data_IF_306808273733
#
_entry.id   IF_306808273733
#
_cell.length_a   1.000
_cell.length_b   1.000
_cell.length_c   1.000
_cell.angle_alpha   90.00
_cell.angle_beta   90.00
_cell.angle_gamma   90.00
#
_symmetry.space_group_name_H-M   'P 1'
#
loop_
_entity.id
_entity.type
_entity.pdbx_description
1 polymer ?
#
# COMPACT_ATOMS: atom_id res chain seq x y z
N UNK A 1 24.82 -5.76 1.61
CA UNK A 1 23.66 -6.00 1.97
C UNK A 1 23.68 -6.27 3.33
N UNK A 2 22.15 -5.64 3.95
CA UNK A 2 22.43 -5.45 5.09
C UNK A 2 21.08 -6.07 5.81
N UNK A 3 21.38 -7.10 6.72
CA UNK A 3 20.15 -8.24 7.02
C UNK A 3 20.23 -7.83 8.47
N UNK A 4 19.21 -8.05 9.39
CA UNK A 4 18.49 -8.10 10.39
C UNK A 4 18.96 -8.99 11.43
N UNK A 5 19.48 -10.00 10.66
CA UNK A 5 19.65 -11.40 11.49
C UNK A 5 21.04 -11.97 11.58
N UNK A 6 21.66 -12.48 11.42
CA UNK A 6 23.03 -13.13 11.24
C UNK A 6 23.04 -14.04 10.02
N UNK A 7 23.12 -13.50 8.81
CA UNK A 7 23.49 -14.30 7.34
C UNK A 7 24.52 -15.12 7.66
N UNK A 8 25.14 -15.01 8.14
CA UNK A 8 26.87 -15.91 8.05
C UNK A 8 26.71 -16.68 9.58
N UNK A 9 26.47 -16.50 10.32
CA UNK A 9 26.46 -17.42 11.50
C UNK A 9 27.80 -17.42 12.32
N UNK A 10 28.24 -16.33 12.34
CA UNK A 10 29.54 -15.74 12.51
C UNK A 10 29.63 -14.89 13.93
N UNK A 11 28.70 -14.36 13.96
CA UNK A 11 28.28 -13.10 15.18
C UNK A 11 29.37 -12.13 14.59
N UNK A 12 29.15 -11.30 13.60
CA UNK A 12 30.01 -9.93 13.06
C UNK A 12 29.24 -9.10 12.54
N UNK A 13 29.76 -7.64 13.12
CA UNK A 13 28.46 -6.80 12.17
C UNK A 13 29.00 -6.79 10.88
N UNK A 14 30.09 -7.11 10.54
CA UNK A 14 30.29 -6.79 9.36
C UNK A 14 31.46 -7.94 8.49
N UNK A 15 31.00 -8.77 7.28
CA UNK A 15 31.78 -9.66 6.47
C UNK A 15 31.72 -9.21 5.28
N UNK A 16 33.20 -9.14 4.72
CA UNK A 16 34.24 -8.94 3.81
C UNK A 16 34.41 -9.59 3.16
N UNK A 17 33.89 -10.24 2.02
CA UNK A 17 34.14 -10.95 1.04
C UNK A 17 34.64 -10.54 -0.26
N UNK A 18 35.93 -11.42 -0.46
CA UNK A 18 36.38 -10.83 -2.02
C UNK A 18 36.38 -12.49 -3.04
N UNK A 19 36.41 -12.79 -3.90
CA UNK A 19 36.73 -13.56 -5.11
C UNK A 19 38.50 -14.45 -4.68
N UNK A 20 38.19 -15.20 -4.22
CA UNK A 20 39.51 -16.25 -4.39
C UNK A 20 39.77 -17.46 -5.05
N UNK A 21 40.76 -18.33 -5.00
CA UNK A 21 41.58 -19.24 -6.05
C UNK A 21 40.75 -20.66 -4.84
N UNK A 22 40.43 -21.51 -5.77
CA UNK A 22 39.58 -22.65 -4.74
C UNK A 22 41.05 -24.01 -4.49
N UNK A 23 41.40 -23.86 -5.81
CA UNK A 23 42.78 -24.73 -5.86
C UNK A 23 43.61 -24.33 -4.86
N UNK A 24 44.06 -22.97 -4.57
CA UNK A 24 44.98 -22.28 -3.90
C UNK A 24 44.01 -20.77 -2.89
N UNK A 25 44.03 -21.72 -1.51
CA UNK A 25 42.81 -20.46 -0.78
C UNK A 25 43.59 -19.38 -0.34
N UNK A 26 44.99 -19.45 -0.75
CA UNK A 26 45.58 -18.16 -0.59
C UNK A 26 45.47 -16.81 -1.47
N UNK A 27 45.66 -17.72 -2.94
CA UNK A 27 45.61 -16.60 -3.58
C UNK A 27 44.03 -15.81 -4.12
N UNK A 28 44.27 -14.51 -4.23
CA UNK A 28 43.05 -13.59 -4.26
C UNK A 28 42.92 -13.35 -5.85
N UNK A 29 41.77 -13.28 -6.35
CA UNK A 29 41.82 -12.66 -8.00
C UNK A 29 42.24 -11.54 -7.96
N UNK A 30 42.19 -10.62 -7.33
CA UNK A 30 42.39 -9.24 -7.17
C UNK A 30 41.90 -8.40 -8.56
N UNK A 31 40.57 -9.09 -8.80
CA UNK A 31 39.39 -8.06 -9.67
C UNK A 31 38.80 -6.93 -8.93
N UNK A 32 39.40 -6.79 -7.75
CA UNK A 32 38.79 -5.44 -7.27
C UNK A 32 37.37 -5.40 -6.52
N UNK A 33 36.58 -6.39 -6.97
CA UNK A 33 35.05 -6.73 -6.66
C UNK A 33 35.73 -7.39 -4.61
N UNK A 34 34.38 -6.40 -4.36
CA UNK A 34 33.94 -6.79 -3.10
C UNK A 34 32.88 -7.01 -2.15
N UNK A 35 32.33 -7.58 -1.54
CA UNK A 35 30.70 -7.86 -1.29
C UNK A 35 30.63 -7.87 0.46
N UNK A 36 30.16 -6.62 0.97
CA UNK A 36 29.95 -6.75 2.38
C UNK A 36 28.93 -6.82 2.34
N UNK A 37 28.48 -7.78 3.63
CA UNK A 37 27.25 -8.22 4.31
C UNK A 37 27.13 -7.33 5.42
N UNK A 38 26.55 -6.51 6.16
CA UNK A 38 25.89 -5.89 7.45
C UNK A 38 25.10 -6.87 8.47
N UNK A 39 25.56 -7.08 9.34
CA UNK A 39 24.25 -8.42 10.53
C UNK A 39 23.95 -7.30 11.19
N UNK A 40 22.81 -6.62 11.45
CA UNK A 40 22.46 -5.85 12.41
C UNK A 40 22.02 -6.63 14.08
N UNK A 41 22.30 -8.00 13.81
CA UNK A 41 21.99 -8.67 15.26
C UNK A 41 23.46 -8.44 15.91
N UNK A 42 24.83 -8.82 15.96
CA UNK A 42 25.69 -8.27 16.01
C UNK A 42 25.93 -6.94 16.38
N UNK A 43 24.91 -5.92 16.55
CA UNK A 43 25.39 -4.68 16.58
C UNK A 43 26.09 -4.12 18.28
N UNK A 44 26.22 -4.69 18.91
CA UNK A 44 27.11 -4.84 20.21
C UNK A 44 28.31 -5.40 19.98
N UNK A 45 28.71 -5.70 19.08
CA UNK A 45 30.27 -6.33 18.66
C UNK A 45 31.10 -5.66 17.79
N UNK A 46 30.31 -4.59 17.52
CA UNK A 46 31.27 -3.16 16.93
C UNK A 46 31.71 -2.19 17.40
N UNK A 47 32.98 -1.66 17.38
CA UNK A 47 33.61 -0.41 17.79
C UNK A 47 33.43 0.46 17.37
N UNK A 48 32.77 0.66 16.37
CA UNK A 48 32.20 1.80 15.60
C UNK A 48 30.85 2.38 16.15
N UNK A 49 31.11 3.76 16.80
CA UNK A 49 29.46 4.21 17.34
C UNK A 49 28.76 4.67 16.42
N UNK A 50 28.74 4.87 15.24
CA UNK A 50 27.71 5.47 14.61
C UNK A 50 27.07 3.97 13.91
N UNK A 51 27.99 3.13 13.21
CA UNK A 51 27.31 1.82 13.22
C UNK A 51 26.93 0.95 13.89
N UNK A 52 27.32 1.06 15.18
CA UNK A 52 26.37 0.54 15.83
C UNK A 52 24.83 0.89 16.53
N UNK A 53 24.81 2.55 16.70
CA UNK A 53 23.56 3.09 16.62
C UNK A 53 22.88 2.90 15.49
N UNK A 54 23.34 2.91 14.67
CA UNK A 54 22.96 2.34 13.01
C UNK A 54 21.99 1.18 13.09
N UNK A 55 22.87 -0.07 13.35
CA UNK A 55 22.47 -1.55 13.11
C UNK A 55 21.17 -1.45 14.63
N UNK A 56 21.67 -0.63 15.76
CA UNK A 56 20.69 -1.01 16.91
C UNK A 56 19.45 -0.25 16.35
N UNK A 57 19.03 0.96 15.62
CA UNK A 57 18.37 1.00 14.56
C UNK A 57 17.47 0.25 13.93
N UNK A 58 18.25 -0.41 13.10
CA UNK A 58 17.60 -0.76 11.69
C UNK A 58 17.00 -2.79 13.16
N UNK A 59 17.66 -3.08 14.09
CA UNK A 59 17.05 -4.28 14.83
C UNK A 59 15.88 -3.69 15.88
N UNK A 60 16.14 -2.94 16.35
CA UNK A 60 14.90 -2.40 17.58
C UNK A 60 14.12 -1.13 16.94
N UNK A 61 14.22 -0.41 16.00
CA UNK A 61 13.29 0.69 15.59
C UNK A 61 13.63 1.99 16.60
N UNK A 62 14.80 1.70 17.28
CA UNK A 62 14.55 2.65 18.47
C UNK A 62 16.05 3.83 17.52
N UNK A 63 15.21 5.20 17.61
CA UNK A 63 16.54 6.05 17.11
C UNK A 63 17.32 6.15 18.28
N UNK A 64 18.41 6.78 18.59
CA UNK A 64 19.32 6.96 19.36
C UNK A 64 20.39 8.16 19.34
N UNK A 65 20.53 8.37 17.74
CA UNK A 65 21.49 9.21 16.99
C UNK A 65 21.03 10.73 16.24
N UNK A 66 21.60 11.66 15.99
CA UNK A 66 20.91 12.45 14.86
C UNK A 66 20.49 12.04 13.86
N UNK A 67 21.75 10.93 12.90
CA UNK A 67 21.25 10.22 12.04
C UNK A 67 20.30 9.12 11.68
N UNK A 68 20.07 8.37 12.75
CA UNK A 68 18.71 7.12 13.31
C UNK A 68 17.44 8.36 13.15
N UNK A 69 17.56 9.58 13.88
CA UNK A 69 16.45 10.23 14.24
C UNK A 69 15.78 11.27 12.08
N UNK A 70 16.82 11.39 12.04
CA UNK A 70 16.45 11.61 10.41
C UNK A 70 15.98 10.30 9.75
N UNK A 71 16.31 9.37 9.79
CA UNK A 71 16.02 8.25 9.20
C UNK A 71 14.12 7.76 9.55
N UNK A 72 13.78 7.79 10.83
CA UNK A 72 12.46 8.03 11.38
C UNK A 72 11.96 8.81 10.92
N UNK A 73 12.06 10.26 11.00
CA UNK A 73 11.32 11.15 10.43
C UNK A 73 10.91 11.05 9.14
N UNK A 74 11.89 10.95 8.14
CA UNK A 74 11.75 10.29 6.97
C UNK A 74 10.61 8.98 6.59
N UNK A 75 10.85 8.10 7.26
CA UNK A 75 9.75 6.86 7.53
C UNK A 75 8.36 7.60 7.27
N UNK A 76 8.24 8.18 8.64
CA UNK A 76 6.71 8.75 9.08
C UNK A 76 6.10 9.06 7.95
N UNK A 77 7.01 10.23 7.64
CA UNK A 77 6.31 11.03 6.19
C UNK A 77 5.66 9.85 4.66
N UNK A 78 7.10 9.15 4.84
CA UNK A 78 6.47 8.20 4.24
C UNK A 78 4.88 7.46 3.93
N UNK A 79 5.23 7.04 5.44
CA UNK A 79 3.92 6.61 6.04
C UNK A 79 3.10 7.39 5.98
N UNK A 80 2.62 8.57 6.28
CA UNK A 80 1.38 9.49 6.65
C UNK A 80 1.23 9.46 5.01
N UNK A 81 2.36 9.62 3.60
CA UNK A 81 1.60 10.05 2.80
C UNK A 81 1.04 8.90 2.23
N UNK A 82 1.33 7.51 2.50
CA UNK A 82 0.76 5.89 2.14
C UNK A 82 -0.64 6.04 2.49
N UNK A 83 -1.01 6.45 3.93
CA UNK A 83 -1.80 6.63 4.74
C UNK A 83 -3.02 7.26 4.04
N UNK A 84 -2.85 8.95 3.80
CA UNK A 84 -3.40 9.64 3.13
C UNK A 84 -4.03 9.22 1.54
N UNK A 85 -3.24 8.52 1.10
CA UNK A 85 -3.38 7.76 -0.21
C UNK A 85 -3.98 6.85 0.01
N UNK A 86 -4.33 5.97 0.93
CA UNK A 86 -5.40 4.48 1.01
C UNK A 86 -6.67 5.21 1.91
N UNK A 87 -6.97 6.78 2.06
CA UNK A 87 -8.12 7.45 2.59
C UNK A 87 -8.80 7.87 1.39
N UNK A 88 -8.07 8.42 0.67
CA UNK A 88 -7.83 9.06 -0.79
C UNK A 88 -8.57 7.97 -1.48
N UNK A 89 -8.20 7.17 -2.07
CA UNK A 89 -8.78 5.70 -2.40
C UNK A 89 -10.20 5.54 -2.15
N UNK A 90 -10.30 5.02 -0.50
CA UNK A 90 -11.21 4.97 -0.20
C UNK A 90 -12.50 5.81 -0.33
N UNK A 91 -12.12 7.07 -0.15
CA UNK A 91 -13.34 8.16 -0.41
C UNK A 91 -13.69 8.17 -1.82
N UNK A 92 -12.74 8.36 -2.94
CA UNK A 92 -13.27 8.20 -3.98
C UNK A 92 -13.81 7.16 -4.72
N UNK A 93 -13.68 5.96 -3.96
CA UNK A 93 -14.57 4.87 -4.23
C UNK A 93 -16.25 5.16 -3.77
N UNK A 94 -16.15 5.38 -2.08
CA UNK A 94 -17.58 5.82 -1.53
C UNK A 94 -18.57 6.89 -2.10
N UNK A 95 -17.57 7.91 -2.95
CA UNK A 95 -18.12 9.06 -3.95
C UNK A 95 -18.76 8.66 -4.90
N UNK A 96 -18.14 7.66 -5.71
CA UNK A 96 -18.40 6.80 -7.17
C UNK A 96 -19.78 6.16 -7.22
N UNK A 97 -19.70 5.58 -5.20
CA UNK A 97 -20.47 4.29 -5.09
C UNK A 97 -21.95 5.53 -4.57
N UNK A 98 -22.03 6.67 -4.29
CA UNK A 98 -23.11 7.37 -3.75
C UNK A 98 -23.70 8.31 -5.43
N UNK A 99 -22.85 8.27 -6.38
CA UNK A 99 -23.21 8.98 -7.11
C UNK A 99 -23.93 8.20 -8.26
N UNK A 100 -23.40 6.56 -8.52
CA UNK A 100 -24.38 5.67 -8.96
C UNK A 100 -25.45 5.61 -8.51
N UNK A 101 -26.02 5.33 -7.47
CA UNK A 101 -26.86 4.67 -6.61
C UNK A 101 -27.71 6.50 -6.75
N UNK A 102 -27.63 7.58 -6.39
CA UNK A 102 -28.24 8.97 -6.56
C UNK A 102 -28.67 8.75 -7.81
N UNK A 103 -27.88 8.89 -9.21
CA UNK A 103 -28.39 8.53 -10.67
C UNK A 103 -29.47 7.40 -10.80
N UNK A 104 -28.90 6.15 -10.25
CA UNK A 104 -29.99 4.92 -10.63
C UNK A 104 -31.74 5.54 -9.48
N UNK A 105 -31.73 6.50 -8.70
CA UNK A 105 -32.47 6.32 -7.85
C UNK A 105 -33.31 7.47 -8.48
N UNK A 106 -32.56 8.67 -9.10
CA UNK A 106 -33.41 9.57 -9.50
C UNK A 106 -33.92 8.91 -11.35
N UNK A 107 -33.16 8.18 -12.16
CA UNK A 107 -33.69 7.64 -13.07
C UNK A 107 -34.49 6.66 -12.83
N UNK A 108 -34.93 5.67 -11.30
CA UNK A 108 -36.30 4.91 -11.17
C UNK A 108 -37.34 6.02 -10.87
N UNK A 109 -36.76 6.87 -10.10
CA UNK A 109 -38.22 8.44 -9.74
C UNK A 109 -38.53 9.49 -11.37
N UNK A 110 -37.32 9.73 -12.28
CA UNK A 110 -38.11 9.77 -12.70
C UNK A 110 -39.12 9.44 -13.88
N UNK A 111 -38.81 7.49 -14.11
CA UNK A 111 -39.74 6.65 -14.35
C UNK A 111 -41.28 6.59 -14.25
N UNK A 112 -41.08 6.69 -12.57
CA UNK A 112 -42.33 6.41 -11.71
C UNK A 112 -43.11 8.10 -11.86
N UNK A 113 -42.22 9.39 -11.86
CA UNK A 113 -43.10 10.53 -12.49
C UNK A 113 -43.65 10.48 -13.54
N UNK A 114 -43.23 10.31 -14.64
CA UNK A 114 -44.01 9.64 -15.84
C UNK A 114 -44.77 8.94 -16.36
N UNK A 115 -44.87 7.53 -15.22
CA UNK A 115 -45.94 6.87 -15.77
C UNK A 115 -47.06 7.52 -14.34
N UNK A 116 -46.76 7.86 -13.42
CA UNK A 116 -47.96 9.12 -12.68
C UNK A 116 -48.93 9.84 -13.78
N UNK A 117 -47.91 10.52 -14.77
CA UNK A 117 -48.60 11.07 -15.54
C UNK A 117 -49.01 10.78 -16.68
N UNK A 118 -48.79 9.88 -17.09
CA UNK A 118 -49.39 9.15 -18.25
C UNK A 118 -50.50 8.47 -17.55
N UNK A 119 -50.55 7.96 -16.71
CA UNK A 119 -51.49 7.04 -15.93
C UNK A 119 -52.80 8.14 -15.89
N UNK A 120 -52.47 9.38 -15.36
CA UNK A 120 -53.57 10.84 -15.05
C UNK A 120 -54.16 11.21 -16.26
N UNK A 121 -53.79 10.31 -17.46
CA UNK A 121 -53.99 11.39 -18.84
C UNK A 121 -54.67 9.48 -19.62
N UNK A 122 -54.96 8.73 -18.81
CA UNK A 122 -55.59 7.88 -19.20
C UNK A 122 -54.90 6.75 -20.55
N UNK A 123 -53.51 6.68 -20.67
CA UNK A 123 -52.78 6.02 -21.41
C UNK A 123 -52.78 4.57 -20.86
N UNK A 124 -52.68 3.53 -21.70
CA UNK A 124 -52.87 1.69 -21.74
C UNK A 124 -51.69 1.46 -21.05
N UNK A 125 -52.00 1.02 -19.81
CA UNK A 125 -50.69 0.00 -18.79
C UNK A 125 -49.62 -0.71 -19.83
N UNK A 126 -50.02 -0.53 -20.82
CA UNK A 126 -49.26 -1.59 -21.84
C UNK A 126 -48.30 -0.92 -22.44
N UNK A 127 -48.47 0.57 -22.60
CA UNK A 127 -47.86 1.71 -23.35
C UNK A 127 -46.97 2.01 -21.91
N UNK A 128 -47.40 2.02 -21.48
CA UNK A 128 -46.49 2.95 -19.81
C UNK A 128 -45.54 2.04 -19.81
N UNK A 129 -45.88 0.75 -19.68
CA UNK A 129 -44.85 -0.13 -19.52
C UNK A 129 -43.77 0.24 -20.76
N UNK A 130 -43.67 -0.27 -21.38
CA UNK A 130 -43.15 0.33 -22.42
C UNK A 130 -42.25 1.57 -22.42
N UNK A 131 -42.66 2.68 -22.34
CA UNK A 131 -41.90 3.64 -22.53
C UNK A 131 -41.31 3.75 -21.05
N UNK A 132 -41.61 3.38 -19.87
CA UNK A 132 -40.98 3.44 -18.38
C UNK A 132 -39.73 2.64 -17.95
N UNK A 133 -40.00 1.69 -18.55
CA UNK A 133 -39.46 0.16 -18.29
C UNK A 133 -39.84 -0.45 -17.15
N UNK A 134 -41.27 -0.22 -15.92
CA UNK A 134 -41.68 -0.04 -14.38
C UNK A 134 -42.12 -1.37 -14.83
N UNK A 135 -42.04 -2.23 -14.36
CA UNK A 135 -42.85 -3.62 -13.92
C UNK A 135 -44.23 -2.84 -13.66
N UNK A 136 -45.21 -4.03 -14.15
CA UNK A 136 -46.75 -3.59 -14.10
C UNK A 136 -47.27 -3.74 -12.74
N UNK A 137 -47.07 -4.72 -12.10
CA UNK A 137 -47.01 -4.52 -10.82
C UNK A 137 -46.29 -3.28 -9.60
N UNK A 138 -45.65 -2.51 -10.26
CA UNK A 138 -45.10 -0.98 -9.68
C UNK A 138 -46.17 -0.29 -10.59
N UNK A 139 -46.92 -0.23 -11.41
CA UNK A 139 -47.39 1.05 -12.31
C UNK A 139 -48.87 0.71 -11.51
N UNK A 140 -49.49 -0.74 -11.60
CA UNK A 140 -50.65 -0.69 -11.01
C UNK A 140 -50.77 -0.15 -9.62
N UNK A 141 -49.58 0.00 -8.55
CA UNK A 141 -49.88 0.40 -7.72
C UNK A 141 -49.87 2.17 -7.32
N UNK A 142 -49.32 2.82 -8.62
CA UNK A 142 -49.31 4.33 -8.69
C UNK A 142 -50.51 5.20 -8.73
#
# INVERSE_FOLDING_TARGET
MICTFDAIGKNKPVYTFENICLEDKNTSLQDGTKKVIINAEAFKDTENKELKEFLEYLKTGKAKSEFTRRIEEMIQTVKQNEQARQEYRLMSTFEMDARYKGFSEGLKQKSIETAKLMKLKNFDTALIKEITGLPESEIEKL
#
